data_IF_220825897798
#
_entry.id   IF_220825897798
#
_cell.length_a   1.000
_cell.length_b   1.000
_cell.length_c   1.000
_cell.angle_alpha   90.00
_cell.angle_beta   90.00
_cell.angle_gamma   90.00
#
_symmetry.space_group_name_H-M   'P 1'
#
loop_
_entity.id
_entity.type
_entity.pdbx_description
1 polymer ?
#
# COMPACT_ATOMS: atom_id res chain seq x y z
N UNK A 1 -17.14 -16.32 -20.01
CA UNK A 1 -17.10 -15.68 -18.91
C UNK A 1 -17.63 -16.07 -17.09
N UNK A 2 -17.56 -17.67 -17.04
CA UNK A 2 -18.17 -18.13 -16.01
C UNK A 2 -17.22 -19.38 -15.52
N UNK A 3 -16.71 -19.08 -14.78
CA UNK A 3 -15.70 -20.50 -14.12
C UNK A 3 -14.91 -19.84 -12.59
N UNK A 4 -14.00 -18.34 -13.15
CA UNK A 4 -13.42 -18.85 -11.94
C UNK A 4 -13.56 -18.51 -10.54
N UNK A 5 -14.75 -17.27 -10.33
CA UNK A 5 -15.23 -17.11 -8.56
C UNK A 5 -15.96 -18.52 -8.45
N UNK A 6 -16.39 -19.01 -9.29
CA UNK A 6 -17.04 -20.18 -8.58
C UNK A 6 -16.07 -21.42 -8.12
N UNK A 7 -14.65 -21.55 -9.20
CA UNK A 7 -13.30 -21.95 -8.55
C UNK A 7 -12.84 -21.77 -7.58
N UNK A 8 -12.69 -20.47 -7.24
CA UNK A 8 -12.43 -19.39 -5.93
C UNK A 8 -13.35 -19.87 -4.74
N UNK A 9 -14.46 -20.10 -5.21
CA UNK A 9 -15.43 -20.25 -4.14
C UNK A 9 -15.51 -21.61 -3.64
N UNK A 10 -15.58 -22.67 -4.62
CA UNK A 10 -15.65 -24.64 -4.91
C UNK A 10 -14.16 -24.43 -4.14
N UNK A 11 -13.26 -23.67 -3.62
CA UNK A 11 -11.45 -23.96 -3.31
C UNK A 11 -11.09 -25.47 -4.28
N UNK A 12 -11.13 -25.20 -5.27
CA UNK A 12 -10.23 -25.77 -6.31
C UNK A 12 -9.12 -25.72 -6.56
N UNK A 13 -7.95 -25.76 -6.07
CA UNK A 13 -6.73 -24.96 -6.12
C UNK A 13 -5.63 -25.55 -7.17
N UNK A 14 -6.54 -26.89 -7.40
CA UNK A 14 -5.56 -27.89 -8.69
C UNK A 14 -6.02 -27.21 -9.89
N UNK A 15 -7.42 -26.86 -10.29
CA UNK A 15 -7.68 -26.80 -11.61
C UNK A 15 -7.25 -25.87 -11.68
N UNK A 16 -7.06 -24.19 -10.88
CA UNK A 16 -6.83 -22.75 -11.08
C UNK A 16 -5.00 -23.10 -10.94
N UNK A 17 -4.20 -23.99 -10.56
CA UNK A 17 -2.69 -24.54 -10.68
C UNK A 17 -2.82 -24.68 -12.23
N UNK A 18 -2.97 -25.48 -12.43
CA UNK A 18 -3.03 -26.01 -14.06
C UNK A 18 -3.47 -25.04 -15.01
N UNK A 19 -4.72 -24.25 -15.24
CA UNK A 19 -4.73 -23.14 -15.73
C UNK A 19 -3.67 -22.06 -16.06
N UNK A 20 -3.47 -21.74 -14.28
CA UNK A 20 -1.96 -20.97 -14.39
C UNK A 20 -0.58 -21.46 -15.34
N UNK A 21 -0.63 -22.69 -15.34
CA UNK A 21 0.82 -23.10 -15.79
C UNK A 21 0.19 -22.94 -17.40
N UNK A 22 -0.64 -23.09 -18.12
CA UNK A 22 -1.24 -23.08 -19.29
C UNK A 22 -1.25 -21.22 -20.18
N UNK A 23 -1.03 -20.21 -19.13
CA UNK A 23 -0.53 -19.43 -19.88
C UNK A 23 -1.51 -18.37 -19.37
N UNK A 24 -3.10 -18.91 -18.69
CA UNK A 24 -3.70 -18.12 -18.48
C UNK A 24 -3.61 -16.82 -16.72
N UNK A 25 -3.57 -15.26 -17.17
CA UNK A 25 -3.09 -14.62 -16.58
C UNK A 25 -4.36 -14.59 -15.08
N UNK A 26 -5.39 -14.44 -15.56
CA UNK A 26 -6.43 -14.37 -14.52
C UNK A 26 -6.33 -15.44 -13.60
N UNK A 27 -6.11 -16.67 -13.91
CA UNK A 27 -5.20 -18.01 -12.85
C UNK A 27 -4.41 -17.65 -12.21
N UNK A 28 -3.29 -17.61 -12.77
CA UNK A 28 -2.27 -16.84 -12.53
C UNK A 28 -2.42 -16.32 -10.85
N UNK A 29 -3.05 -14.58 -11.02
CA UNK A 29 -3.56 -14.16 -9.78
C UNK A 29 -3.70 -14.76 -9.16
N UNK A 30 -5.40 -15.61 -9.20
CA UNK A 30 -6.06 -16.23 -8.45
C UNK A 30 -5.56 -17.13 -7.72
N UNK A 31 -4.46 -17.83 -8.52
CA UNK A 31 -3.34 -18.65 -7.55
C UNK A 31 -2.90 -18.58 -6.76
N UNK A 32 -1.69 -17.11 -6.99
CA UNK A 32 -1.29 -16.12 -6.15
C UNK A 32 -2.14 -15.97 -5.09
N UNK A 33 -3.17 -15.30 -4.98
CA UNK A 33 -4.01 -14.53 -3.93
C UNK A 33 -4.54 -16.31 -2.70
N UNK A 34 -4.98 -16.96 -3.84
CA UNK A 34 -5.44 -18.25 -3.23
C UNK A 34 -4.11 -18.47 -2.14
N UNK A 35 -2.97 -18.63 -2.62
CA UNK A 35 -1.28 -19.31 -1.78
C UNK A 35 -0.80 -18.36 -0.77
N UNK A 36 -0.98 -17.15 -1.13
CA UNK A 36 -0.15 -16.00 -0.80
C UNK A 36 -0.86 -15.11 0.65
N UNK A 37 -2.36 -15.06 0.38
CA UNK A 37 -3.18 -14.67 1.44
C UNK A 37 -4.02 -15.27 1.70
N UNK A 38 -5.53 -15.67 1.20
CA UNK A 38 -6.69 -16.13 1.56
C UNK A 38 -6.19 -17.88 2.41
N UNK A 39 -4.95 -18.44 1.94
CA UNK A 39 -4.67 -19.60 3.16
C UNK A 39 -5.75 -20.77 2.38
N UNK A 40 -5.78 -21.12 1.40
CA UNK A 40 -6.80 -22.29 1.23
C UNK A 40 -7.25 -23.88 2.48
N UNK A 41 -8.13 -23.81 2.73
CA UNK A 41 -8.01 -25.10 3.43
C UNK A 41 -7.80 -26.40 3.10
N UNK A 42 -7.75 -26.65 1.75
CA UNK A 42 -7.32 -27.51 0.71
C UNK A 42 -5.26 -27.35 0.39
N UNK A 43 -5.17 -25.61 0.57
CA UNK A 43 -3.57 -25.47 0.48
C UNK A 43 -3.30 -26.12 1.63
N UNK A 44 -3.61 -25.66 3.03
CA UNK A 44 -3.99 -26.30 4.29
C UNK A 44 -3.47 -27.87 4.39
N UNK A 45 -4.43 -28.47 3.31
CA UNK A 45 -4.32 -30.22 2.55
C UNK A 45 -3.25 -30.42 2.58
N UNK A 46 -2.61 -29.86 1.40
CA UNK A 46 -1.33 -29.70 0.24
C UNK A 46 -0.02 -29.00 0.99
N UNK A 47 -0.22 -28.10 1.94
CA UNK A 47 0.85 -27.57 3.05
C UNK A 47 0.72 -28.98 4.08
N UNK A 48 0.03 -29.58 4.54
CA UNK A 48 -0.32 -30.60 5.17
C UNK A 48 0.78 -31.97 4.83
N UNK A 49 0.76 -31.64 3.32
CA UNK A 49 1.94 -32.66 3.07
C UNK A 49 3.84 -31.61 2.96
N UNK A 50 4.50 -32.19 3.26
CA UNK A 50 6.16 -31.84 3.44
C UNK A 50 6.24 -30.76 3.30
N UNK A 51 6.68 -29.67 4.29
CA UNK A 51 7.24 -28.55 4.01
C UNK A 51 7.97 -27.91 2.17
N UNK A 52 8.27 -28.71 2.05
CA UNK A 52 8.90 -28.82 0.66
C UNK A 52 7.63 -27.89 -0.88
N UNK A 53 6.66 -29.01 -0.68
CA UNK A 53 5.57 -29.07 -1.22
C UNK A 53 5.39 -27.51 -0.92
N UNK A 54 5.03 -26.73 0.33
CA UNK A 54 4.24 -25.62 0.82
C UNK A 54 5.11 -24.28 -0.05
N UNK A 55 6.85 -24.76 0.33
CA UNK A 55 7.68 -23.78 0.18
C UNK A 55 7.57 -23.74 -1.67
N UNK A 56 7.42 -24.54 -2.37
CA UNK A 56 7.46 -25.13 -4.11
C UNK A 56 6.10 -24.16 -4.52
N UNK A 57 4.93 -24.65 -3.71
CA UNK A 57 3.60 -24.05 -4.17
C UNK A 57 3.95 -22.39 -3.96
N UNK A 58 4.37 -21.95 -3.03
CA UNK A 58 4.77 -20.32 -2.48
C UNK A 58 5.59 -19.89 -3.87
N UNK A 59 6.87 -20.13 -4.27
CA UNK A 59 7.63 -19.64 -5.10
C UNK A 59 7.02 -20.10 -6.71
N UNK A 60 6.03 -20.90 -6.82
CA UNK A 60 5.29 -21.22 -8.07
C UNK A 60 4.68 -20.18 -8.41
N UNK A 61 3.56 -20.08 -7.16
CA UNK A 61 2.83 -19.17 -7.46
C UNK A 61 3.42 -17.08 -7.43
N UNK A 62 4.42 -17.04 -6.86
CA UNK A 62 5.56 -15.58 -7.16
C UNK A 62 5.91 -15.92 -8.41
N UNK A 63 6.52 -16.62 -9.21
CA UNK A 63 6.66 -16.94 -10.71
C UNK A 63 5.47 -16.16 -11.12
N UNK A 64 4.95 -17.24 -11.49
CA UNK A 64 3.07 -16.98 -11.74
C UNK A 64 2.58 -16.04 -11.86
N UNK A 65 2.80 -15.01 -11.09
CA UNK A 65 2.48 -13.78 -10.66
C UNK A 65 3.19 -12.62 -11.47
N UNK A 66 4.20 -12.53 -11.28
CA UNK A 66 5.58 -11.92 -11.84
C UNK A 66 5.63 -12.07 -13.59
N UNK A 67 5.58 -13.34 -13.69
CA UNK A 67 5.03 -13.22 -15.58
C UNK A 67 3.86 -12.73 -15.85
N UNK A 68 3.12 -13.15 -15.10
CA UNK A 68 1.41 -12.16 -15.65
C UNK A 68 1.21 -10.55 -15.74
N UNK A 69 2.47 -10.39 -14.33
CA UNK A 69 2.58 -8.61 -14.40
C UNK A 69 3.60 -8.05 -15.53
N UNK A 70 4.57 -9.22 -16.10
CA UNK A 70 5.31 -8.35 -17.10
C UNK A 70 4.73 -9.01 -18.16
N UNK A 71 3.61 -9.60 -18.15
CA UNK A 71 2.93 -9.22 -19.40
C UNK A 71 1.88 -8.09 -19.62
N UNK A 72 1.78 -7.21 -18.79
CA UNK A 72 1.29 -6.38 -18.72
C UNK A 72 0.01 -6.97 -18.18
N UNK A 73 -0.60 -7.37 -17.35
CA UNK A 73 -1.73 -8.00 -17.08
C UNK A 73 -1.97 -7.05 -15.90
N UNK A 74 -3.37 -6.47 -16.00
CA UNK A 74 -3.63 -5.18 -15.09
C UNK A 74 -3.66 -5.92 -13.36
N UNK A 75 -4.62 -6.77 -13.38
CA UNK A 75 -4.91 -7.47 -11.95
C UNK A 75 -3.45 -7.66 -11.33
N UNK A 76 -2.59 -8.63 -12.32
CA UNK A 76 -1.04 -8.92 -11.59
C UNK A 76 -0.01 -7.97 -11.37
N UNK A 77 -0.46 -6.86 -12.37
CA UNK A 77 0.53 -5.54 -11.71
C UNK A 77 -0.15 -4.90 -10.79
N UNK A 78 -0.87 -4.79 -10.12
CA UNK A 78 -1.79 -4.64 -8.92
C UNK A 78 -1.45 -5.20 -8.06
N UNK A 79 -1.83 -6.61 -7.98
CA UNK A 79 -1.31 -7.35 -6.87
C UNK A 79 0.27 -7.38 -6.78
N UNK A 80 1.11 -7.49 -7.97
CA UNK A 80 2.47 -7.04 -7.63
C UNK A 80 3.08 -5.77 -6.81
N UNK A 81 2.40 -4.96 -7.42
CA UNK A 81 2.47 -3.45 -6.78
C UNK A 81 2.76 -3.19 -5.28
N UNK A 82 1.38 -4.26 -5.39
CA UNK A 82 1.54 -3.85 -3.59
C UNK A 82 2.33 -5.24 -3.03
N UNK A 83 2.64 -5.89 -3.20
CA UNK A 83 3.21 -6.91 -2.54
C UNK A 83 4.87 -6.11 -2.60
N UNK A 84 5.18 -5.32 -3.69
CA UNK A 84 6.47 -4.62 -3.62
C UNK A 84 6.72 -3.46 -2.73
N UNK A 85 5.05 -3.14 -2.47
CA UNK A 85 5.45 -1.57 -1.21
C UNK A 85 5.69 -2.22 0.30
N UNK A 86 4.56 -3.81 0.30
CA UNK A 86 4.70 -3.73 1.56
C UNK A 86 5.40 -4.91 2.07
N UNK A 87 5.71 -5.84 1.20
CA UNK A 87 6.28 -7.10 1.25
C UNK A 87 5.03 -8.22 1.43
N UNK A 88 5.62 -9.69 1.69
CA UNK A 88 4.74 -10.50 1.99
C UNK A 88 5.52 -11.27 2.93
N UNK A 89 4.80 -11.70 4.19
CA UNK A 89 4.93 -12.91 4.92
C UNK A 89 4.06 -14.38 4.91
N UNK A 90 4.35 -15.21 5.17
CA UNK A 90 3.88 -16.25 4.63
C UNK A 90 2.57 -16.13 5.53
N UNK A 91 1.52 -17.09 4.93
CA UNK A 91 0.01 -16.60 5.81
C UNK A 91 0.54 -17.71 7.03
N UNK A 92 -0.24 -17.12 8.31
CA UNK A 92 -0.30 -18.17 9.53
C UNK A 92 1.00 -18.12 9.99
N UNK A 93 2.72 -17.69 9.46
CA UNK A 93 3.79 -17.63 10.04
C UNK A 93 4.18 -15.93 9.98
N UNK A 94 4.83 -15.62 11.00
CA UNK A 94 6.13 -14.03 10.61
C UNK A 94 7.02 -14.29 9.82
N UNK A 95 7.25 -15.17 8.57
CA UNK A 95 8.20 -15.50 7.78
C UNK A 95 8.15 -14.43 6.58
N UNK A 96 8.90 -13.63 6.35
CA UNK A 96 8.83 -13.00 4.99
C UNK A 96 9.24 -14.26 4.11
N UNK A 97 8.21 -13.64 2.36
CA UNK A 97 8.54 -14.65 1.51
C UNK A 97 9.12 -13.68 0.56
N UNK A 98 8.35 -12.80 0.37
CA UNK A 98 8.55 -11.32 -0.42
C UNK A 98 9.20 -10.40 0.30
N UNK A 99 10.60 -9.77 0.26
CA UNK A 99 11.11 -8.42 0.53
C UNK A 99 10.21 -7.33 0.06
N UNK A 100 10.36 -6.24 0.92
CA UNK A 100 9.55 -4.79 -0.07
C UNK A 100 11.08 -4.69 -0.97
N UNK A 101 10.24 -4.41 -2.29
CA UNK A 101 10.84 -3.56 -3.25
C UNK A 101 10.17 -2.42 -4.28
N UNK A 102 10.73 -1.13 -3.51
CA UNK A 102 10.11 -0.04 -3.79
C UNK A 102 10.57 0.33 -4.80
N UNK A 103 11.58 0.12 -6.01
CA UNK A 103 11.70 0.26 -6.66
C UNK A 103 10.83 -0.52 -8.20
N UNK A 104 10.52 -1.82 -7.57
CA UNK A 104 9.70 -2.60 -8.06
C UNK A 104 8.60 -1.90 -8.01
N UNK A 105 7.60 -1.67 -6.88
CA UNK A 105 6.57 -0.73 -6.66
C UNK A 105 6.09 0.25 -7.49
N UNK A 106 7.37 1.46 -7.68
CA UNK A 106 7.76 2.06 -8.18
C UNK A 106 7.44 2.28 -9.94
N UNK A 107 7.90 1.05 -10.81
CA UNK A 107 7.88 0.44 -11.91
C UNK A 107 6.21 0.23 -12.31
N UNK A 108 6.28 -0.57 -11.01
CA UNK A 108 4.70 -1.03 -11.64
C UNK A 108 3.18 -0.26 -11.15
N UNK A 109 3.25 0.65 -10.53
CA UNK A 109 2.28 1.73 -9.98
C UNK A 109 2.37 2.95 -11.62
N UNK A 110 3.37 3.12 -11.95
CA UNK A 110 4.03 3.71 -13.08
C UNK A 110 2.92 3.40 -14.68
N UNK A 111 3.11 1.33 -14.63
CA UNK A 111 2.74 0.66 -15.53
C UNK A 111 1.15 0.95 -15.66
N UNK A 112 0.51 0.68 -14.17
CA UNK A 112 -0.77 1.02 -13.87
C UNK A 112 -1.82 1.93 -14.25
N UNK A 113 -0.60 3.10 -14.00
CA UNK A 113 -1.48 4.60 -14.49
C UNK A 113 -1.29 5.16 -15.62
N UNK A 114 -0.95 4.25 -16.33
CA UNK A 114 -0.68 4.33 -18.12
C UNK A 114 -1.54 2.98 -18.58
N UNK A 115 -2.10 2.68 -17.84
CA UNK A 115 -3.06 1.14 -18.21
C UNK A 115 -4.02 1.02 -18.57
N UNK A 116 -4.62 1.09 -19.71
CA UNK A 116 -6.02 1.28 -20.47
C UNK A 116 -6.96 0.43 -19.51
N UNK A 117 -6.69 -0.11 -18.44
CA UNK A 117 -8.26 -0.63 -17.63
C UNK A 117 -7.66 0.01 -16.48
N UNK A 118 -7.40 0.94 -16.03
CA UNK A 118 -6.98 1.69 -14.85
C UNK A 118 -8.00 2.97 -14.70
N UNK A 119 -9.23 2.85 -14.05
CA UNK A 119 -10.33 3.59 -13.48
C UNK A 119 -9.94 4.69 -12.82
N UNK A 120 -10.43 6.06 -13.12
CA UNK A 120 -10.71 7.24 -12.18
C UNK A 120 -10.30 6.89 -10.69
N UNK A 121 -11.28 5.93 -10.19
CA UNK A 121 -11.19 5.75 -8.96
C UNK A 121 -9.85 5.28 -8.65
N UNK A 122 -9.62 3.97 -8.82
CA UNK A 122 -7.53 3.45 -9.19
C UNK A 122 -6.60 4.27 -9.25
N UNK A 123 -7.09 5.59 -9.98
CA UNK A 123 -5.44 6.43 -10.49
C UNK A 123 -5.50 7.25 -9.20
N UNK A 124 -6.49 7.56 -8.30
CA UNK A 124 -6.25 8.44 -7.05
C UNK A 124 -5.39 7.19 -5.92
N UNK A 125 -6.05 5.78 -5.89
CA UNK A 125 -5.41 4.96 -5.25
C UNK A 125 -3.76 4.99 -5.55
N UNK A 126 -3.59 4.44 -6.82
CA UNK A 126 -2.16 4.35 -7.56
C UNK A 126 -1.43 5.28 -7.46
N UNK A 127 -1.96 6.96 -7.71
CA UNK A 127 -0.84 7.94 -7.24
C UNK A 127 -0.77 7.82 -5.65
N UNK A 128 -1.80 7.72 -4.68
CA UNK A 128 -1.06 7.59 -3.67
C UNK A 128 0.34 6.63 -3.02
N UNK A 129 0.00 5.91 -3.50
CA UNK A 129 1.06 4.33 -3.61
C UNK A 129 2.38 4.69 -4.32
N UNK A 130 2.15 5.40 -5.46
CA UNK A 130 3.11 5.76 -6.30
C UNK A 130 3.74 6.76 -5.31
N UNK A 131 3.34 7.91 -4.74
CA UNK A 131 3.82 8.61 -4.17
C UNK A 131 4.78 7.54 -2.68
N UNK A 132 4.22 7.16 -1.94
CA UNK A 132 4.67 6.12 -1.25
C UNK A 132 5.49 5.36 -1.33
N UNK A 133 5.68 5.06 -2.60
CA UNK A 133 6.65 3.78 -2.77
C UNK A 133 8.47 4.94 -3.65
N UNK A 134 7.78 5.94 -4.00
CA UNK A 134 9.34 7.09 -4.12
C UNK A 134 9.74 7.16 -2.90
N UNK A 135 8.75 7.97 -1.87
CA UNK A 135 9.67 8.42 -0.64
C UNK A 135 10.66 6.90 0.03
N UNK A 136 9.94 5.77 -0.12
CA UNK A 136 10.31 4.86 0.25
C UNK A 136 12.17 4.61 -0.20
N UNK A 137 11.72 4.15 -2.05
CA UNK A 137 12.85 4.44 -2.38
C UNK A 137 13.82 5.23 -2.47
N UNK A 138 13.66 6.27 -2.13
CA UNK A 138 14.36 7.70 -2.09
C UNK A 138 15.53 7.42 -0.65
N UNK A 139 15.04 7.14 0.41
CA UNK A 139 15.55 7.01 1.64
C UNK A 139 16.56 5.58 1.61
N UNK A 140 16.61 5.08 0.42
CA UNK A 140 17.54 4.04 0.40
C UNK A 140 18.94 4.46 -0.22
N UNK A 141 18.48 5.66 -1.19
CA UNK A 141 19.41 6.00 -2.31
C UNK A 141 20.32 7.32 -1.79
N UNK A 142 19.44 8.14 -0.82
CA UNK A 142 20.20 9.81 -0.52
C UNK A 142 19.91 10.79 -2.07
N UNK A 143 19.41 10.41 -2.46
CA UNK A 143 18.12 11.45 -3.57
C UNK A 143 17.13 12.15 -3.04
N UNK A 144 17.36 13.34 -3.75
CA UNK A 144 15.91 14.25 -3.58
C UNK A 144 14.89 14.29 -4.53
N UNK A 145 14.15 12.78 -4.58
CA UNK A 145 12.90 12.43 -5.04
C UNK A 145 11.80 13.36 -4.98
N UNK A 146 11.63 13.38 -3.61
CA UNK A 146 10.81 14.40 -2.93
C UNK A 146 9.80 15.48 -3.80
N UNK A 147 10.30 15.61 -4.67
CA UNK A 147 8.89 16.80 -5.68
C UNK A 147 8.53 15.50 -6.20
N UNK A 148 8.91 14.34 -6.92
CA UNK A 148 8.47 13.60 -7.85
C UNK A 148 7.03 12.80 -6.71
N UNK A 149 7.57 12.44 -5.44
CA UNK A 149 6.40 11.86 -4.79
C UNK A 149 5.48 13.02 -4.44
N UNK A 150 5.49 14.08 -4.29
CA UNK A 150 4.59 15.20 -3.78
C UNK A 150 3.47 15.41 -5.19
N UNK A 151 4.57 15.00 -6.47
CA UNK A 151 3.44 15.38 -7.27
C UNK A 151 2.66 14.43 -7.36
N UNK A 152 2.79 13.04 -7.29
CA UNK A 152 1.69 12.33 -6.93
C UNK A 152 0.42 12.58 -5.87
N UNK A 153 1.19 12.47 -5.07
CA UNK A 153 0.26 12.81 -3.42
C UNK A 153 -0.28 13.55 -4.33
N UNK A 154 -0.03 14.62 -4.30
CA UNK A 154 -1.24 15.90 -4.54
C UNK A 154 -2.26 15.76 -5.86
N UNK A 155 -1.79 14.19 -6.98
CA UNK A 155 -2.72 13.89 -7.71
C UNK A 155 -3.73 13.19 -6.92
N UNK A 156 -3.30 12.40 -5.71
CA UNK A 156 -4.17 11.68 -5.12
C UNK A 156 -5.02 12.75 -4.10
N UNK A 157 -5.01 13.82 -3.70
CA UNK A 157 -5.38 14.56 -3.18
C UNK A 157 -7.54 15.26 -4.03
N UNK A 158 -6.95 15.00 -5.22
CA UNK A 158 -8.36 15.30 -5.89
C UNK A 158 -9.03 14.16 -6.47
N UNK A 159 -8.95 13.20 -5.04
CA UNK A 159 -9.77 11.76 -5.05
C UNK A 159 -10.19 11.75 -3.62
N UNK A 160 -11.68 12.08 -3.34
CA UNK A 160 -12.28 11.84 -2.01
C UNK A 160 -11.93 10.66 -0.99
N UNK A 161 -11.75 9.45 -1.52
CA UNK A 161 -11.37 8.69 -0.93
C UNK A 161 -10.35 8.23 -0.72
N UNK A 162 -9.46 8.98 -1.54
CA UNK A 162 -7.54 8.85 -0.70
C UNK A 162 -7.13 10.04 -0.24
N UNK A 163 -8.28 11.24 -0.59
CA UNK A 163 -7.66 12.71 -0.32
C UNK A 163 -6.93 12.71 1.22
N UNK A 164 -7.28 12.38 2.53
CA UNK A 164 -6.86 12.56 3.65
C UNK A 164 -5.87 11.72 3.88
N UNK A 165 -5.68 10.33 3.28
CA UNK A 165 -4.51 10.03 3.46
C UNK A 165 -3.15 10.60 2.75
N UNK A 166 -3.94 11.19 1.77
CA UNK A 166 -2.76 11.95 0.66
C UNK A 166 -2.03 12.97 1.11
N UNK A 167 -2.98 14.09 2.10
CA UNK A 167 -2.79 14.77 2.98
C UNK A 167 -1.77 14.50 4.36
N UNK A 168 -2.25 13.39 5.06
CA UNK A 168 -1.49 13.30 5.88
C UNK A 168 0.01 12.85 5.52
N UNK A 169 0.26 11.96 4.61
CA UNK A 169 1.86 11.91 4.01
C UNK A 169 1.90 12.98 3.08
N UNK A 170 1.27 13.98 2.86
CA UNK A 170 1.97 15.17 2.39
C UNK A 170 2.55 16.12 3.70
N UNK A 171 1.93 15.87 4.47
CA UNK A 171 2.07 16.67 6.05
C UNK A 171 3.55 16.66 6.35
N UNK A 172 3.53 15.07 6.51
CA UNK A 172 4.98 14.67 6.53
C UNK A 172 6.09 14.82 5.93
N UNK A 173 5.72 14.80 5.00
CA UNK A 173 6.90 14.46 3.75
C UNK A 173 7.33 16.49 3.83
N UNK A 174 6.20 17.44 3.70
CA UNK A 174 6.75 19.09 3.62
C UNK A 174 6.80 19.49 5.02
N UNK A 175 6.96 19.21 5.75
CA UNK A 175 7.16 19.30 7.51
C UNK A 175 8.71 18.79 7.59
N UNK A 176 9.53 17.72 7.00
CA UNK A 176 10.37 17.23 7.20
C UNK A 176 11.49 18.29 6.28
N UNK A 177 10.96 18.79 5.11
CA UNK A 177 11.82 19.68 4.38
C UNK A 177 11.51 21.10 4.97
N UNK A 178 10.85 21.50 5.79
CA UNK A 178 10.52 22.99 6.41
C UNK A 178 9.85 23.77 5.05
N UNK A 179 8.82 22.96 4.65
CA UNK A 179 7.82 23.45 3.85
C UNK A 179 6.48 23.81 5.30
N UNK A 180 6.43 24.53 5.69
CA UNK A 180 5.91 24.66 7.16
C UNK A 180 4.40 24.81 6.73
N UNK A 181 4.39 26.15 5.95
CA UNK A 181 2.65 26.59 5.54
C UNK A 181 2.09 25.39 4.97
N UNK A 182 2.52 25.21 3.89
CA UNK A 182 2.12 23.99 2.92
C UNK A 182 1.20 22.37 4.16
N UNK A 183 2.65 22.54 4.76
CA UNK A 183 2.38 21.47 5.44
C UNK A 183 1.03 21.14 7.00
N UNK A 184 1.24 22.85 7.49
CA UNK A 184 0.32 22.75 8.32
C UNK A 184 -1.29 23.06 7.68
N UNK A 185 -1.31 23.16 6.16
CA UNK A 185 -2.64 23.57 5.60
C UNK A 185 -3.22 21.96 5.16
N UNK A 186 -2.59 21.00 4.54
CA UNK A 186 -2.84 19.82 4.94
C UNK A 186 -3.26 19.31 6.32
N UNK A 187 -2.00 19.34 7.20
CA UNK A 187 -2.56 18.63 8.37
C UNK A 187 -3.87 19.68 9.08
N UNK A 188 -3.93 20.76 8.99
CA UNK A 188 -5.44 21.04 9.54
C UNK A 188 -6.87 20.46 8.41
N UNK A 189 -6.62 19.55 7.60
CA UNK A 189 -7.66 19.36 6.36
C UNK A 189 -7.62 17.83 6.52
N UNK A 190 -6.54 17.00 7.56
CA UNK A 190 -6.62 15.45 7.64
C UNK A 190 -6.70 15.20 9.06
N UNK A 191 -6.15 16.10 10.33
CA UNK A 191 -5.80 15.87 11.54
C UNK A 191 -7.27 15.13 12.16
N UNK A 192 -8.55 14.84 11.64
CA UNK A 192 -9.81 14.09 11.94
C UNK A 192 -9.52 12.99 11.99
N UNK A 193 -9.25 12.77 10.74
CA UNK A 193 -9.24 10.94 10.17
C UNK A 193 -7.53 10.16 10.47
N UNK A 194 -6.77 11.70 10.48
CA UNK A 194 -5.54 11.06 10.89
C UNK A 194 -4.78 11.87 12.03
N UNK A 195 -4.72 11.28 12.98
CA UNK A 195 -4.41 12.26 14.46
C UNK A 195 -3.04 12.77 14.73
N UNK A 196 -2.03 12.07 13.71
CA UNK A 196 -0.77 12.14 14.13
C UNK A 196 -0.68 13.52 13.55
N UNK A 197 -1.35 13.62 12.44
CA UNK A 197 -1.40 15.52 11.97
C UNK A 197 -1.67 16.76 12.97
N UNK A 198 -2.29 16.27 14.00
CA UNK A 198 -2.94 17.16 15.41
C UNK A 198 -1.17 17.19 15.75
N UNK A 199 -0.01 16.76 15.69
CA UNK A 199 0.89 16.51 16.49
C UNK A 199 1.72 17.53 15.66
N UNK A 200 1.93 17.42 14.45
CA UNK A 200 2.49 18.44 13.81
C UNK A 200 2.01 19.89 14.12
N UNK A 201 0.78 19.61 13.78
CA UNK A 201 -0.11 21.65 14.41
C UNK A 201 0.20 21.89 15.24
N UNK A 202 0.94 20.91 16.51
CA UNK A 202 0.66 21.72 18.16
C UNK A 202 1.99 21.67 17.77
N UNK A 203 3.29 21.04 16.84
CA UNK A 203 4.49 21.98 17.54
C UNK A 203 4.85 23.23 16.17
N UNK A 204 3.39 22.86 15.05
CA UNK A 204 3.80 24.37 13.96
C UNK A 204 3.39 25.68 15.01
N UNK A 205 2.34 25.77 16.10
CA UNK A 205 1.66 26.74 16.74
C UNK A 205 2.66 26.92 18.20
N UNK A 206 3.43 26.22 18.49
CA UNK A 206 4.25 26.15 19.74
C UNK A 206 5.34 27.27 19.06
N UNK A 207 5.63 26.92 17.84
CA UNK A 207 7.21 27.46 17.46
C UNK A 207 6.91 28.21 16.56
N UNK A 208 5.53 29.01 16.45
CA UNK A 208 5.15 29.43 15.13
C UNK A 208 6.23 29.03 13.39
N UNK A 209 6.07 27.80 13.24
CA UNK A 209 6.24 27.63 12.23
C UNK A 209 5.37 27.25 10.79
N UNK A 210 5.31 27.70 9.93
CA UNK A 210 4.47 28.15 8.89
C UNK A 210 2.92 28.61 9.01
N UNK A 211 2.90 29.24 10.67
CA UNK A 211 1.99 30.24 10.95
C UNK A 211 2.24 30.92 11.96
N UNK A 212 1.15 31.85 12.47
CA UNK A 212 1.84 32.87 13.75
C UNK A 212 1.61 31.84 14.98
N UNK A 213 2.73 31.97 16.25
CA UNK A 213 2.75 31.03 17.07
C UNK A 213 1.58 31.03 18.36
N UNK A 214 0.64 30.40 18.82
CA UNK A 214 -0.19 29.94 19.41
C UNK A 214 -0.29 29.28 20.41
N UNK A 215 -0.31 30.08 21.68
CA UNK A 215 0.21 28.42 22.79
C UNK A 215 -1.14 27.71 23.47
N UNK A 216 -2.03 28.16 22.92
CA UNK A 216 -3.88 27.78 23.77
C UNK A 216 -3.48 26.84 22.42
N UNK A 217 -4.08 27.50 21.13
CA UNK A 217 -4.06 26.59 20.59
C UNK A 217 -3.10 25.12 19.92
N UNK A 218 -2.05 25.36 20.12
CA UNK A 218 -0.79 24.46 20.83
C UNK A 218 -1.00 23.58 21.01
N UNK A 219 -1.51 23.85 22.77
CA UNK A 219 -2.31 23.13 23.76
C UNK A 219 -2.74 21.92 23.61
N UNK A 220 -4.27 22.35 22.49
CA UNK A 220 -5.25 22.16 22.21
C UNK A 220 -5.18 20.76 21.54
N UNK A 221 -4.43 20.93 20.28
CA UNK A 221 -3.79 20.53 19.37
C UNK A 221 -3.19 18.94 20.10
N UNK A 222 -2.22 19.19 20.79
CA UNK A 222 -1.82 18.21 21.91
C UNK A 222 -2.61 17.18 22.89
N UNK A 223 -3.39 18.36 23.46
CA UNK A 223 -4.60 17.05 24.03
C UNK A 223 -5.77 16.50 23.31
N UNK A 224 -6.05 17.02 21.95
CA UNK A 224 -6.77 16.29 21.31
C UNK A 224 -5.87 15.11 20.41
N UNK A 225 -4.46 15.33 20.14
CA UNK A 225 -3.38 13.83 19.74
C UNK A 225 -3.66 12.66 21.20
N UNK A 226 -3.36 13.56 22.23
CA UNK A 226 -3.84 12.44 23.45
C UNK A 226 -4.86 12.05 23.99
N UNK A 227 -6.00 12.38 23.41
CA UNK A 227 -7.24 12.24 24.12
C UNK A 227 -7.27 10.41 22.30
N UNK A 228 -7.15 11.02 21.06
CA UNK A 228 -7.14 10.24 20.31
C UNK A 228 -6.24 8.92 19.89
N UNK A 229 -5.14 9.18 20.96
CA UNK A 229 -4.45 7.86 20.98
C UNK A 229 -4.00 6.82 22.28
N UNK A 230 -5.14 7.40 23.13
CA UNK A 230 -5.21 6.84 24.06
C UNK A 230 -6.47 5.62 24.13
N UNK A 231 -5.81 4.36 23.93
CA UNK A 231 -6.26 2.94 23.78
C UNK A 231 -7.47 2.98 25.22
N UNK A 232 -9.14 3.00 24.91
CA UNK A 232 -9.61 3.02 25.87
C UNK A 232 -9.21 2.03 26.68
N UNK A 233 -9.10 2.14 28.27
CA UNK A 233 -8.90 1.19 28.80
C UNK A 233 -10.00 -0.01 28.92
N UNK A 234 -9.15 -1.23 28.61
CA UNK A 234 -10.34 -2.47 28.95
C UNK A 234 -11.29 -2.17 30.37
N UNK A 235 -12.04 -1.70 30.66
CA UNK A 235 -13.24 -1.99 31.56
C UNK A 235 -14.04 -3.55 31.48
#
# INVERSE_FOLDING_TARGET
MGNNEELIQSKDGSAIKERARQGDNEARVDFADLVLYRGYEGARKLLRTKRATRKKAIADALRLLDQAADAGHFRALRFRAHMNLYGVSEPGADRLIREQDFRGAERDYNALLSHPQCSDRERGEFHLRLGEAILHHDREKGHNRNEQALTHLRQAVAYPDHEAAARHILTGVLWRHSAYEEAVSHARSCYEDYPWAAMILHMAYKNGQGVEADADLADWYYDYWEKTNQTPEAT
#
